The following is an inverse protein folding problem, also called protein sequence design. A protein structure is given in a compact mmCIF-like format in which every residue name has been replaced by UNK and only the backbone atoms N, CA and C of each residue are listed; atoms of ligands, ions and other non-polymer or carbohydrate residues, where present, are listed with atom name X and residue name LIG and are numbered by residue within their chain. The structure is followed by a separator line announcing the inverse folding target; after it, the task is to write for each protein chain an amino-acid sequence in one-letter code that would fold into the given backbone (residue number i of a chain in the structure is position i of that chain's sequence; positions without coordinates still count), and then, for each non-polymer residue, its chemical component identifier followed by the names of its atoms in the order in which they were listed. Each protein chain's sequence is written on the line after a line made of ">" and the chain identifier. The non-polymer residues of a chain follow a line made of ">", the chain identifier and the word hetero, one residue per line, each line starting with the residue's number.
data_IF_428430730782
#
_entry.id   IF_428430730782
#
_cell.length_a   1.000
_cell.length_b   1.000
_cell.length_c   1.000
_cell.angle_alpha   90.00
_cell.angle_beta   90.00
_cell.angle_gamma   90.00
#
_symmetry.space_group_name_H-M   'P 1'
#
loop_
_entity.id
_entity.type
_entity.pdbx_description
1 polymer ?
#
# COMPACT_ATOMS: atom_id res chain seq x y z
N UNK A 1 -10.33 20.69 10.75
CA UNK A 1 -9.59 19.84 12.04
C UNK A 1 -8.79 18.91 11.56
N UNK A 2 -7.54 18.61 11.90
CA UNK A 2 -7.08 16.96 11.93
C UNK A 2 -7.90 16.09 11.25
N UNK A 3 -8.77 15.83 12.33
CA UNK A 3 -9.88 14.71 12.37
C UNK A 3 -10.66 14.45 10.26
N UNK A 4 -11.05 15.51 10.32
CA UNK A 4 -11.31 15.51 8.63
C UNK A 4 -10.22 15.42 7.70
N UNK A 5 -8.74 16.10 8.18
CA UNK A 5 -7.52 15.41 7.02
C UNK A 5 -7.46 13.49 7.37
N UNK A 6 -7.63 13.30 8.32
CA UNK A 6 -7.38 11.93 8.74
C UNK A 6 -8.44 11.42 7.85
N UNK A 7 -9.53 11.45 7.82
CA UNK A 7 -10.97 11.28 6.89
C UNK A 7 -10.69 11.12 5.53
N UNK A 8 -10.02 12.00 5.00
CA UNK A 8 -10.22 11.99 3.76
C UNK A 8 -8.79 11.19 3.03
N UNK A 9 -7.83 11.72 4.16
CA UNK A 9 -6.34 10.30 3.75
C UNK A 9 -7.20 8.80 3.82
N UNK A 10 -7.53 8.47 4.57
CA UNK A 10 -8.38 7.15 5.07
C UNK A 10 -8.95 6.96 3.57
N UNK A 11 -10.19 7.59 2.99
CA UNK A 11 -10.59 7.68 1.24
C UNK A 11 -9.79 7.62 0.58
N UNK A 12 -8.74 7.96 0.50
CA UNK A 12 -7.83 7.98 -0.41
C UNK A 12 -6.66 6.63 -0.38
N UNK A 13 -6.82 6.18 0.77
CA UNK A 13 -6.13 4.69 0.41
C UNK A 13 -7.45 3.79 0.13
N UNK A 14 -8.46 4.03 0.98
CA UNK A 14 -9.54 3.08 0.26
C UNK A 14 -9.57 2.93 -1.04
N UNK A 15 -9.21 3.86 -1.76
CA UNK A 15 -9.52 3.93 -3.28
C UNK A 15 -8.09 3.32 -3.95
N UNK A 16 -6.64 3.25 -3.06
CA UNK A 16 -5.61 2.98 -3.82
C UNK A 16 -5.46 1.65 -3.46
N UNK A 17 -6.10 1.54 -2.69
CA UNK A 17 -6.21 -0.28 -2.01
C UNK A 17 -7.47 -1.14 -3.25
N UNK A 18 -8.49 -0.70 -3.25
CA UNK A 18 -8.74 -1.33 -4.56
C UNK A 18 -8.35 -0.39 -5.99
N UNK A 19 -7.95 0.28 -6.69
CA UNK A 19 -6.73 0.20 -7.53
C UNK A 19 -5.93 -0.98 -8.02
N UNK A 20 -5.04 -0.91 -6.74
CA UNK A 20 -4.10 -1.53 -6.36
C UNK A 20 -4.69 -3.25 -7.09
N UNK A 21 -5.80 -3.43 -6.00
CA UNK A 21 -6.41 -5.04 -6.28
C UNK A 21 -6.63 -5.40 -8.14
N UNK A 22 -7.46 -4.16 -8.24
CA UNK A 22 -7.77 -4.69 -9.36
C UNK A 22 -6.73 -4.67 -10.66
N UNK A 23 -5.73 -3.86 -10.39
CA UNK A 23 -4.70 -4.33 -11.20
C UNK A 23 -3.32 -5.65 -10.88
N UNK A 24 -3.48 -5.83 -9.63
CA UNK A 24 -2.64 -6.70 -9.49
C UNK A 24 -3.01 -8.14 -9.53
N UNK A 25 -4.50 -8.37 -9.38
CA UNK A 25 -5.03 -9.29 -8.91
C UNK A 25 -6.15 -9.62 -11.22
N UNK A 26 -5.89 -8.80 -12.08
CA UNK A 26 -5.52 -8.70 -13.51
C UNK A 26 -7.46 -8.39 -14.17
N UNK A 27 -7.89 -8.06 -13.04
CA UNK A 27 -9.13 -7.07 -13.40
C UNK A 27 -8.96 -6.26 -14.65
N UNK A 28 -7.91 -5.39 -14.52
CA UNK A 28 -7.58 -4.00 -15.44
C UNK A 28 -5.96 -4.69 -15.99
N UNK A 29 -5.85 -5.01 -17.25
CA UNK A 29 -5.18 -4.76 -17.56
C UNK A 29 -4.00 -3.50 -18.50
N UNK A 30 -3.11 -3.47 -17.14
CA UNK A 30 -1.93 -2.07 -18.25
C UNK A 30 -0.88 -2.69 -18.87
N UNK A 31 -0.09 -1.63 -19.74
CA UNK A 31 1.25 -1.69 -20.12
C UNK A 31 2.31 -1.72 -18.84
N UNK A 32 3.26 -2.66 -18.82
CA UNK A 32 4.40 -2.76 -17.84
C UNK A 32 4.40 -1.37 -17.58
N UNK A 33 4.67 -0.45 -18.07
CA UNK A 33 4.91 0.65 -17.88
C UNK A 33 4.29 1.74 -16.80
N UNK A 34 3.11 1.41 -16.82
CA UNK A 34 2.33 2.06 -16.47
C UNK A 34 1.74 0.83 -14.75
N UNK A 35 2.24 -0.13 -14.78
CA UNK A 35 2.18 -1.19 -13.70
C UNK A 35 3.34 -0.61 -12.78
N UNK A 36 4.24 -0.33 -13.21
CA UNK A 36 5.44 -0.04 -12.95
C UNK A 36 5.38 1.45 -11.91
N UNK A 37 4.84 2.62 -12.68
CA UNK A 37 4.91 3.64 -12.42
C UNK A 37 3.61 4.00 -11.27
N UNK A 38 2.40 2.86 -11.07
CA UNK A 38 1.66 2.79 -10.57
C UNK A 38 2.32 2.43 -8.38
N UNK A 39 3.32 1.59 -8.98
CA UNK A 39 3.83 0.67 -7.93
C UNK A 39 5.21 2.23 -7.24
N UNK A 40 5.68 2.83 -8.08
CA UNK A 40 6.60 3.93 -7.29
C UNK A 40 6.26 5.03 -7.24
N UNK A 41 4.88 4.92 -7.15
CA UNK A 41 3.73 6.31 -6.88
C UNK A 41 3.53 5.62 -5.55
N UNK A 42 2.52 4.60 -5.41
CA UNK A 42 1.90 4.22 -4.19
C UNK A 42 2.21 3.47 -2.90
N UNK A 43 3.53 2.65 -3.87
CA UNK A 43 4.60 2.14 -2.60
C UNK A 43 5.09 3.44 -1.77
N UNK A 44 5.87 4.41 -1.80
CA UNK A 44 6.20 5.56 -0.59
C UNK A 44 4.80 5.97 0.23
N UNK A 45 3.59 6.30 -1.15
CA UNK A 45 2.39 6.51 0.26
C UNK A 45 2.16 5.92 1.43
N UNK A 46 1.87 4.79 0.71
CA UNK A 46 2.12 3.42 1.54
C UNK A 46 2.31 3.23 2.57
N UNK A 47 4.26 3.13 2.59
CA UNK A 47 5.11 3.61 3.53
C UNK A 47 4.97 4.65 4.52
N UNK A 48 4.38 5.74 4.10
CA UNK A 48 4.30 6.71 5.11
C UNK A 48 2.66 6.69 5.72
N UNK A 49 1.88 6.28 4.71
CA UNK A 49 0.72 6.55 5.63
C UNK A 49 0.61 5.05 6.75
N UNK A 50 0.92 4.09 6.39
CA UNK A 50 0.23 3.05 7.39
C UNK A 50 0.95 3.67 9.16
N UNK A 51 2.47 3.51 9.45
CA UNK A 51 2.93 3.98 10.87
C UNK A 51 1.87 5.31 11.23
N UNK A 52 1.53 6.11 10.29
CA UNK A 52 0.75 7.43 10.91
C UNK A 52 -0.84 6.98 11.21
N UNK A 53 -1.36 6.04 10.49
CA UNK A 53 -2.82 5.87 10.81
C UNK A 53 -2.63 5.28 11.93
N UNK A 54 -1.37 3.62 12.41
CA UNK A 54 -1.12 2.78 13.41
C UNK A 54 -1.09 3.82 14.25
N UNK A 55 -0.41 4.85 14.43
CA UNK A 55 -0.39 5.76 15.82
C UNK A 55 -1.50 6.91 15.88
N UNK A 56 -2.36 6.65 14.90
CA UNK A 56 -3.68 7.26 15.45
C UNK A 56 -4.66 6.85 15.80
N UNK A 57 -4.88 5.31 16.05
CA UNK A 57 -5.63 4.55 16.03
C UNK A 57 -4.98 3.89 17.72
N UNK A 58 -3.89 3.63 18.26
CA UNK A 58 -3.15 3.70 19.54
C UNK A 58 -3.93 4.87 20.45
N UNK A 59 -3.98 5.99 19.63
CA UNK A 59 -4.23 7.25 21.14
C UNK A 59 -5.95 7.02 20.95
N UNK A 60 -7.07 6.24 20.29
CA UNK A 60 -8.08 6.27 20.30
C UNK A 60 -8.96 5.30 20.54
N UNK A 61 -9.14 4.60 21.91
CA UNK A 61 -9.90 3.50 22.13
C UNK A 61 -10.93 3.06 21.86
N UNK A 62 -11.31 3.44 20.74
CA UNK A 62 -12.81 2.83 19.87
C UNK A 62 -12.42 1.95 18.65
N UNK A 63 -13.16 0.92 19.05
CA UNK A 63 -13.86 -0.10 17.81
C UNK A 63 -13.21 -1.31 17.13
N UNK A 64 -12.95 -2.22 17.70
CA UNK A 64 -12.04 -3.71 17.21
C UNK A 64 -13.19 -3.56 15.56
N UNK A 65 -13.60 -3.18 15.04
CA UNK A 65 -14.57 -3.47 13.93
C UNK A 65 -14.05 -2.84 12.88
N UNK A 66 -13.47 -1.37 13.02
CA UNK A 66 -12.76 -0.28 11.84
C UNK A 66 -11.34 -0.91 12.10
N UNK A 67 -10.38 -1.21 13.21
CA UNK A 67 -9.92 -2.32 13.33
C UNK A 67 -9.36 -3.05 12.12
N UNK A 68 -9.88 -3.88 12.72
CA UNK A 68 -10.26 -5.64 11.65
C UNK A 68 -10.37 -4.94 10.22
N UNK A 69 -11.81 -4.17 9.39
CA UNK A 69 -11.49 -3.67 8.41
C UNK A 69 -9.99 -3.29 7.67
N UNK A 70 -8.96 -2.43 8.65
CA UNK A 70 -8.28 -1.94 8.42
C UNK A 70 -7.26 -2.51 8.38
N UNK A 71 -6.90 -3.82 8.68
CA UNK A 71 -5.63 -4.91 8.95
C UNK A 71 -6.18 -5.82 7.65
N UNK A 72 -7.17 -6.07 7.47
CA UNK A 72 -7.50 -7.05 5.98
C UNK A 72 -7.51 -6.19 4.61
N UNK A 73 -7.68 -4.89 4.65
CA UNK A 73 -7.42 -3.45 3.88
C UNK A 73 -5.69 -3.80 3.30
N UNK A 74 -4.52 -3.29 4.19
CA UNK A 74 -3.40 -3.32 4.29
C UNK A 74 -2.92 -4.87 3.51
N UNK A 75 -3.32 -6.00 4.62
CA UNK A 75 -3.04 -7.06 3.78
C UNK A 75 -3.45 -7.57 2.39
N UNK A 76 -4.24 -7.14 1.89
CA UNK A 76 -4.77 -7.03 0.23
C UNK A 76 -4.09 -6.50 -0.58
N UNK A 77 -4.31 -5.11 0.34
CA UNK A 77 -2.77 -4.04 -0.37
C UNK A 77 -1.62 -4.44 -0.88
N UNK A 78 -0.84 -5.06 -0.06
CA UNK A 78 0.30 -5.73 0.19
C UNK A 78 0.90 -7.17 -0.91
N UNK A 79 -0.82 -7.74 -0.65
CA UNK A 79 -0.92 -8.90 -1.55
C UNK A 79 -1.07 -8.63 -2.86
N UNK A 80 -1.67 -6.96 -3.13
CA UNK A 80 -1.52 -6.37 -4.69
C UNK A 80 -0.25 -5.74 -5.17
N UNK A 81 0.78 -5.53 -4.24
CA UNK A 81 1.62 -4.73 -4.34
C UNK A 81 2.65 -6.09 -4.85
N UNK A 82 2.84 -6.71 -4.47
CA UNK A 82 3.61 -8.06 -4.36
C UNK A 82 3.29 -8.82 -5.54
N UNK A 83 1.88 -9.27 -6.27
CA UNK A 83 1.45 -9.30 -7.64
C UNK A 83 1.90 -8.90 -8.75
N UNK A 84 1.57 -7.67 -8.41
CA UNK A 84 2.19 -6.11 -9.53
C UNK A 84 3.31 -6.57 -9.78
N UNK A 85 4.63 -6.60 -8.72
CA UNK A 85 5.75 -6.35 -8.50
C UNK A 85 6.14 -7.48 -9.71
N UNK A 86 5.77 -8.74 -8.97
CA UNK A 86 6.22 -10.10 -9.40
C UNK A 86 5.88 -10.44 -11.25
N UNK A 87 4.72 -9.05 -11.56
CA UNK A 87 4.28 -9.29 -12.92
C UNK A 87 5.11 -8.20 -14.10
N UNK A 88 6.12 -7.79 -13.14
CA UNK A 88 6.74 -6.99 -13.93
C UNK A 88 8.35 -7.41 -14.02
N UNK A 89 9.23 -6.45 -15.20
CA UNK A 89 10.09 -7.38 -15.86
C UNK A 89 11.23 -7.83 -14.33
N UNK A 90 11.99 -8.62 -14.89
CA UNK A 90 13.46 -9.17 -13.86
C UNK A 90 14.05 -7.35 -13.52
N UNK A 91 14.37 -6.65 -14.49
CA UNK A 91 15.38 -5.43 -13.90
C UNK A 91 14.40 -4.35 -12.93
N UNK A 92 12.98 -4.41 -13.39
CA UNK A 92 12.22 -3.42 -12.77
C UNK A 92 12.16 -4.15 -11.39
N UNK A 93 12.32 -5.14 -11.15
CA UNK A 93 12.25 -5.98 -9.55
C UNK A 93 12.45 -6.16 -8.84
N UNK A 94 14.04 -5.96 -9.76
CA UNK A 94 15.41 -5.48 -9.05
C UNK A 94 15.99 -4.39 -8.17
N UNK A 95 15.51 -3.50 -9.06
CA UNK A 95 15.71 -1.49 -9.08
C UNK A 95 14.48 -1.66 -7.65
N UNK A 96 13.16 -2.62 -7.38
CA UNK A 96 11.99 -2.12 -6.71
C UNK A 96 13.04 -2.81 -4.84
N UNK A 97 13.19 -4.13 -5.16
CA UNK A 97 13.79 -4.95 -3.99
C UNK A 97 14.92 -4.14 -3.45
N UNK A 98 15.66 -3.30 -4.27
CA UNK A 98 17.25 -2.80 -3.67
C UNK A 98 16.90 -2.08 -2.77
N UNK A 99 15.75 -0.93 -3.79
CA UNK A 99 15.54 0.22 -2.94
C UNK A 99 14.85 -0.29 -1.67
N UNK A 100 14.07 -1.47 -1.57
CA UNK A 100 12.89 -2.06 -0.08
C UNK A 100 14.19 -2.64 0.72
N UNK A 101 15.15 -3.01 0.47
CA UNK A 101 16.05 -3.59 1.41
C UNK A 101 16.95 -2.51 1.69
N UNK A 102 16.88 -1.70 1.15
CA UNK A 102 17.85 -0.22 1.83
C UNK A 102 17.10 0.50 2.51
N UNK A 103 16.12 0.38 3.09
CA UNK A 103 15.22 1.12 3.89
C UNK A 103 15.14 0.37 5.31
N UNK A 104 16.14 0.58 6.06
CA UNK A 104 15.87 0.05 7.21
C UNK A 104 14.95 0.06 8.34
N UNK A 105 13.97 1.23 7.87
CA UNK A 105 13.08 1.07 8.57
C UNK A 105 11.56 1.05 8.67
N UNK A 106 11.54 0.58 7.33
CA UNK A 106 10.05 0.12 6.60
C UNK A 106 9.76 -1.46 6.91
N UNK A 107 8.74 -1.89 7.84
CA UNK A 107 8.10 -2.92 7.89
C UNK A 107 7.15 -3.15 6.51
N UNK A 108 6.69 -2.44 6.16
CA UNK A 108 5.20 -2.33 5.18
C UNK A 108 5.61 -1.36 3.74
N UNK A 109 5.08 -2.18 2.70
CA UNK A 109 4.63 -3.44 2.47
C UNK A 109 5.49 -4.71 2.91
N UNK A 110 5.53 -5.73 3.29
CA UNK A 110 6.54 -7.00 2.88
C UNK A 110 6.75 -7.32 1.53
N UNK A 111 8.12 -7.05 1.12
CA UNK A 111 8.22 -7.73 -0.15
C UNK A 111 9.59 -8.92 -0.19
N UNK A 112 9.11 -9.05 0.98
CA UNK A 112 10.59 -10.30 1.19
C UNK A 112 9.58 -11.75 1.65
#
# INVERSE_FOLDING_TARGET
>A
SKVETLGIKLKVLEVAARVLEAVGYGNVIMPTSKRLQMVKLWLPFARVMKPAIDAAWTDTEHNNLELKVDCEMWQSMESAFVSIILALPSEDQAEILTEWLGNQHINYPDLT
#
